data_IF_323508364651
#
_entry.id   IF_323508364651
#
_cell.length_a   1.000
_cell.length_b   1.000
_cell.length_c   1.000
_cell.angle_alpha   90.00
_cell.angle_beta   90.00
_cell.angle_gamma   90.00
#
_symmetry.space_group_name_H-M   'P 1'
#
loop_
_entity.id
_entity.type
_entity.pdbx_description
1 polymer ?
#
# COMPACT_ATOMS: atom_id res chain seq x y z
N UNK A 1 29.00 -4.59 14.22
CA UNK A 1 28.38 -2.68 14.10
C UNK A 1 28.23 -2.00 15.02
N UNK A 2 27.43 -2.98 16.19
CA UNK A 2 27.08 -2.07 17.44
C UNK A 2 28.45 -1.83 18.47
N UNK A 3 28.91 -2.83 18.56
CA UNK A 3 30.15 -3.31 19.24
C UNK A 3 31.40 -1.90 18.53
N UNK A 4 31.27 -1.96 17.47
CA UNK A 4 32.57 -1.22 16.74
C UNK A 4 32.64 0.25 16.93
N UNK A 5 31.33 0.56 16.91
CA UNK A 5 30.78 2.06 16.72
C UNK A 5 30.83 2.42 18.12
N UNK A 6 30.85 1.45 19.32
CA UNK A 6 30.79 1.75 20.63
C UNK A 6 28.81 1.98 20.91
N UNK A 7 28.13 1.58 20.15
CA UNK A 7 26.20 1.84 20.94
C UNK A 7 26.18 1.18 22.07
N UNK A 8 25.39 1.91 23.34
CA UNK A 8 24.67 1.21 23.91
C UNK A 8 23.50 0.49 23.71
N UNK A 9 22.84 1.36 22.74
CA UNK A 9 21.34 0.57 22.03
C UNK A 9 21.82 0.86 20.24
N UNK A 10 21.84 -0.60 19.26
CA UNK A 10 21.80 -0.26 18.19
C UNK A 10 20.42 -1.26 17.76
N UNK A 11 19.80 -0.87 16.86
CA UNK A 11 18.16 -1.13 16.42
C UNK A 11 18.31 -1.01 15.08
N UNK A 12 18.14 -2.60 14.53
CA UNK A 12 17.88 -2.26 12.91
C UNK A 12 16.51 -3.39 12.95
N UNK A 13 15.91 -2.47 12.10
CA UNK A 13 14.80 -2.66 12.02
C UNK A 13 14.08 -2.91 10.09
N UNK A 14 13.03 -3.30 9.76
CA UNK A 14 12.73 -3.76 8.75
C UNK A 14 12.05 -2.11 7.90
N UNK A 15 12.10 -1.63 7.09
CA UNK A 15 11.63 -0.38 6.43
C UNK A 15 10.35 -0.33 6.71
N UNK A 16 9.36 -1.05 6.31
CA UNK A 16 7.96 -1.20 6.42
C UNK A 16 7.76 -1.23 8.45
N UNK A 17 8.63 -1.69 8.90
CA UNK A 17 8.61 -1.48 10.51
C UNK A 17 8.80 -0.30 10.91
N UNK A 18 9.50 0.43 10.17
CA UNK A 18 10.40 2.02 10.47
C UNK A 18 9.14 2.66 9.89
N UNK A 19 8.49 2.41 8.76
CA UNK A 19 7.08 3.42 8.17
C UNK A 19 5.93 3.44 9.64
N UNK A 20 5.33 1.83 9.82
CA UNK A 20 4.39 2.06 10.54
C UNK A 20 4.67 2.77 11.74
N UNK A 21 6.26 2.78 12.37
CA UNK A 21 6.27 3.51 13.86
C UNK A 21 6.43 4.88 13.76
N UNK A 22 6.11 5.25 12.30
CA UNK A 22 6.25 6.72 11.88
C UNK A 22 4.90 7.17 12.26
N UNK A 23 3.45 6.72 12.16
CA UNK A 23 2.47 6.74 12.02
C UNK A 23 2.18 7.86 13.29
N UNK A 24 2.37 7.04 14.79
CA UNK A 24 2.13 8.01 15.62
C UNK A 24 2.54 9.21 15.67
N UNK A 25 3.50 9.31 14.84
CA UNK A 25 4.34 10.84 15.33
C UNK A 25 4.13 11.60 13.78
N UNK A 26 2.92 11.21 13.06
CA UNK A 26 2.66 11.92 11.94
C UNK A 26 1.60 13.12 12.40
N UNK A 27 1.80 14.09 11.90
CA UNK A 27 0.61 14.92 11.69
C UNK A 27 -0.22 15.62 10.46
N UNK A 28 -1.33 16.38 10.35
CA UNK A 28 -2.18 16.51 9.61
C UNK A 28 -1.79 16.99 8.13
N UNK A 29 -0.73 17.58 8.30
CA UNK A 29 -0.35 17.93 6.92
C UNK A 29 0.90 17.39 6.71
N UNK A 30 1.01 15.98 7.02
CA UNK A 30 2.07 14.94 6.59
C UNK A 30 0.59 13.86 5.96
N UNK A 31 -0.60 14.19 5.76
CA UNK A 31 -1.48 13.21 5.29
C UNK A 31 -2.48 13.64 4.36
N UNK A 32 -2.66 12.93 3.61
CA UNK A 32 -3.81 12.85 2.19
C UNK A 32 -5.10 12.07 3.03
N UNK A 33 -6.06 12.59 2.99
CA UNK A 33 -7.53 12.08 3.16
C UNK A 33 -7.96 11.01 2.17
N UNK A 34 -8.50 10.18 2.33
CA UNK A 34 -9.24 9.29 1.04
C UNK A 34 -10.17 8.17 1.63
N UNK A 35 -11.40 9.56 2.21
CA UNK A 35 -12.84 8.70 2.22
C UNK A 35 -12.87 8.73 3.69
N UNK A 36 -13.26 7.85 4.56
CA UNK A 36 -13.73 7.73 6.21
C UNK A 36 -14.14 8.08 6.74
N UNK A 37 -14.30 8.61 8.14
CA UNK A 37 -14.78 8.95 9.13
C UNK A 37 -12.94 9.62 9.89
N UNK A 38 -12.74 9.85 11.45
CA UNK A 38 -11.77 10.01 12.03
C UNK A 38 -11.38 8.45 12.58
N UNK A 39 -10.22 8.50 13.31
CA UNK A 39 -9.28 6.92 13.47
C UNK A 39 -9.74 7.11 14.90
N UNK A 40 -10.34 6.13 15.58
CA UNK A 40 -10.62 5.70 16.94
C UNK A 40 -8.89 5.53 17.55
N UNK A 41 -8.91 6.34 18.25
CA UNK A 41 -7.65 6.44 18.99
C UNK A 41 -7.39 4.72 20.04
N UNK A 42 -5.92 4.50 19.72
CA UNK A 42 -5.80 2.85 20.23
C UNK A 42 -6.53 1.81 19.80
N UNK A 43 -7.05 1.71 18.45
CA UNK A 43 -7.13 0.70 17.79
C UNK A 43 -6.20 0.10 16.87
N UNK A 44 -6.34 -1.02 16.06
CA UNK A 44 -5.17 -1.32 15.37
C UNK A 44 -5.28 -0.52 14.11
N UNK A 45 -4.42 -0.11 13.44
CA UNK A 45 -3.85 0.44 12.51
C UNK A 45 -3.15 -0.55 11.30
N UNK A 46 -3.21 -0.46 10.20
CA UNK A 46 -2.53 -1.09 8.89
C UNK A 46 -2.04 0.18 8.11
N UNK A 47 -0.51 -0.26 7.55
CA UNK A 47 -0.20 0.65 6.77
C UNK A 47 0.59 -0.36 5.54
N UNK A 48 0.61 0.01 4.15
CA UNK A 48 0.63 -0.74 3.04
C UNK A 48 1.56 0.18 2.51
N UNK A 49 1.91 -0.34 1.16
CA UNK A 49 2.56 0.87 0.03
C UNK A 49 3.30 -0.32 -1.51
N UNK A 50 3.23 0.25 -2.25
CA UNK A 50 3.50 -0.01 -3.76
C UNK A 50 4.53 0.79 -4.15
N UNK A 51 6.02 0.38 -3.98
CA UNK A 51 7.17 0.89 -4.81
C UNK A 51 7.91 0.02 -5.61
N UNK A 52 8.77 -0.81 -5.41
CA UNK A 52 9.22 -1.37 -6.46
C UNK A 52 9.12 -2.85 -5.65
N UNK A 53 8.26 -3.15 -4.79
CA UNK A 53 7.69 -4.35 -4.19
C UNK A 53 6.19 -3.51 -3.59
N UNK A 54 5.97 -4.74 -2.33
CA UNK A 54 4.81 -4.18 -1.75
C UNK A 54 4.83 -4.91 -0.06
N UNK A 55 5.10 -3.70 0.69
CA UNK A 55 5.03 -3.76 1.88
C UNK A 55 3.92 -3.56 2.96
N UNK A 56 3.57 -4.32 3.71
CA UNK A 56 2.63 -4.34 4.73
C UNK A 56 2.76 -4.28 6.37
N UNK A 57 2.62 -3.68 6.60
CA UNK A 57 3.00 -3.62 8.63
C UNK A 57 2.08 -3.25 9.65
N UNK A 58 1.16 -3.37 10.21
CA UNK A 58 0.27 -3.50 11.26
C UNK A 58 0.91 -2.91 12.51
N UNK A 59 -0.07 -2.35 12.98
CA UNK A 59 0.48 -1.44 14.57
C UNK A 59 -0.69 -1.81 15.56
N UNK A 60 -0.19 -2.21 16.59
CA UNK A 60 -1.31 -2.29 17.71
C UNK A 60 -0.68 -1.25 19.00
N UNK A 61 -1.80 -0.87 19.83
CA UNK A 61 -1.79 -0.30 21.00
C UNK A 61 -1.74 -1.01 22.56
N UNK A 62 -0.56 -1.26 22.89
CA UNK A 62 -0.93 -2.06 24.27
C UNK A 62 0.25 -1.33 25.46
N UNK A 63 -0.53 -1.34 26.34
CA UNK A 63 0.36 -0.41 27.65
C UNK A 63 1.18 0.69 26.83
N UNK A 64 0.18 1.41 26.70
CA UNK A 64 1.22 2.72 26.11
C UNK A 64 1.75 2.71 25.35
N UNK A 65 2.03 2.11 24.55
CA UNK A 65 2.91 1.37 23.40
C UNK A 65 2.26 0.92 22.00
N UNK A 66 3.03 1.70 21.15
CA UNK A 66 2.76 1.19 19.72
C UNK A 66 3.71 0.24 19.17
N UNK A 67 3.25 -0.86 19.21
CA UNK A 67 3.77 -2.57 18.74
C UNK A 67 3.35 -2.53 17.24
N UNK A 68 4.77 -2.86 16.69
CA UNK A 68 4.83 -3.10 15.09
C UNK A 68 4.62 -4.51 14.91
N UNK A 69 3.54 -4.84 14.24
CA UNK A 69 3.51 -6.54 13.67
C UNK A 69 4.01 -6.54 11.93
N UNK A 70 5.36 -6.87 12.21
CA UNK A 70 5.89 -7.07 10.65
C UNK A 70 5.12 -8.35 10.12
N UNK A 71 5.57 -7.93 8.57
CA UNK A 71 5.23 -9.24 7.93
C UNK A 71 5.33 -9.38 6.39
N UNK A 72 4.90 -10.34 5.61
CA UNK A 72 5.06 -10.22 4.18
C UNK A 72 3.44 -10.57 3.60
N UNK A 73 2.91 -9.65 3.66
CA UNK A 73 1.35 -9.69 3.46
C UNK A 73 1.32 -9.02 1.71
N UNK A 74 2.17 -8.53 1.55
CA UNK A 74 2.05 -8.40 -0.15
C UNK A 74 2.40 -9.59 -0.55
N UNK A 75 2.76 -10.33 -0.69
CA UNK A 75 3.06 -11.89 -1.24
C UNK A 75 1.87 -12.67 -1.10
N UNK A 76 1.13 -12.56 -0.23
CA UNK A 76 -0.77 -13.00 -0.95
C UNK A 76 -0.71 -13.19 -1.80
N UNK A 77 -1.79 -14.04 -2.20
CA UNK A 77 -2.65 -14.62 -3.70
C UNK A 77 -3.03 -12.75 -3.96
N UNK A 78 -2.92 -12.62 -5.14
CA UNK A 78 -4.02 -11.68 -5.81
C UNK A 78 -5.57 -12.13 -5.78
N UNK A 79 -6.52 -11.40 -5.26
CA UNK A 79 -7.81 -11.74 -5.38
C UNK A 79 -8.97 -10.78 -6.82
N UNK A 80 -8.87 -11.61 -7.87
CA UNK A 80 -8.94 -10.82 -8.80
C UNK A 80 -11.00 -10.81 -8.47
N UNK A 81 -11.50 -9.86 -9.17
CA UNK A 81 -12.96 -9.56 -8.75
C UNK A 81 -13.84 -9.19 -9.86
N UNK A 82 -13.17 -9.44 -11.05
CA UNK A 82 -13.99 -9.23 -12.33
C UNK A 82 -13.37 -10.49 -12.87
N UNK A 83 -13.97 -10.12 -14.34
CA UNK A 83 -13.74 -11.31 -15.06
C UNK A 83 -12.55 -10.87 -16.45
N UNK A 84 -12.11 -9.67 -16.32
CA UNK A 84 -11.03 -9.19 -17.02
C UNK A 84 -9.82 -9.03 -16.36
N UNK A 85 -10.55 -9.10 -14.73
CA UNK A 85 -9.08 -9.57 -13.73
C UNK A 85 -8.85 -10.92 -13.79
N UNK A 86 -9.74 -11.77 -13.56
CA UNK A 86 -9.74 -13.10 -13.90
C UNK A 86 -8.97 -13.37 -15.11
N UNK A 87 -8.70 -13.14 -16.11
CA UNK A 87 -8.54 -13.02 -17.38
C UNK A 87 -6.48 -12.39 -17.50
N UNK A 88 -6.87 -11.63 -16.19
CA UNK A 88 -5.01 -10.75 -16.13
C UNK A 88 -4.62 -11.98 -15.11
N UNK A 89 -5.03 -12.09 -14.07
CA UNK A 89 -4.94 -13.84 -13.16
C UNK A 89 -4.34 -14.66 -13.95
N UNK A 90 -4.90 -15.54 -15.01
CA UNK A 90 -4.81 -16.43 -15.61
C UNK A 90 -3.15 -16.24 -16.34
N UNK A 91 -3.08 -14.83 -17.11
CA UNK A 91 -1.85 -14.53 -18.18
C UNK A 91 -1.07 -14.50 -17.07
N UNK A 92 -1.08 -13.87 -16.21
CA UNK A 92 0.32 -13.59 -15.41
C UNK A 92 0.71 -14.98 -14.46
N UNK A 93 -0.35 -16.18 -14.39
CA UNK A 93 0.23 -17.39 -13.73
C UNK A 93 0.66 -18.37 -14.60
N UNK A 94 0.14 -17.95 -16.22
CA UNK A 94 1.12 -18.78 -17.27
C UNK A 94 2.59 -18.18 -17.28
N UNK A 95 2.96 -17.02 -17.02
CA UNK A 95 4.27 -16.45 -17.19
C UNK A 95 5.04 -16.65 -15.68
N UNK A 96 4.32 -16.72 -14.35
CA UNK A 96 4.80 -16.62 -13.14
C UNK A 96 4.61 -17.57 -12.30
N UNK A 97 3.77 -18.67 -12.69
CA UNK A 97 3.05 -19.34 -11.45
C UNK A 97 2.57 -18.58 -10.74
N UNK A 98 2.89 -18.64 -9.30
CA UNK A 98 2.43 -17.74 -8.13
C UNK A 98 2.22 -16.18 -8.53
N UNK A 99 0.82 -15.75 -8.31
CA UNK A 99 0.52 -14.41 -8.65
C UNK A 99 -0.08 -13.66 -7.30
N UNK A 100 1.31 -13.13 -6.55
CA UNK A 100 0.96 -12.62 -5.41
C UNK A 100 0.14 -11.18 -5.54
N UNK A 101 -0.37 -10.05 -4.69
CA UNK A 101 -0.86 -8.74 -4.55
C UNK A 101 0.61 -8.08 -5.08
N UNK A 102 1.70 -8.35 -4.87
CA UNK A 102 2.99 -7.42 -5.32
C UNK A 102 3.46 -7.51 -6.70
N UNK A 103 2.92 -8.80 -7.15
CA UNK A 103 2.63 -8.49 -8.89
C UNK A 103 2.45 -7.90 -9.39
N UNK A 104 1.24 -6.99 -9.06
CA UNK A 104 0.08 -5.99 -9.67
C UNK A 104 0.16 -5.25 -8.99
N UNK A 105 0.71 -5.07 -7.52
CA UNK A 105 0.51 -3.74 -6.33
C UNK A 105 2.25 -3.14 -6.28
N UNK A 106 2.75 -2.86 -7.37
CA UNK A 106 3.92 -2.19 -7.52
C UNK A 106 4.69 -1.73 -8.62
N UNK A 107 5.90 -0.72 -8.55
CA UNK A 107 6.31 -0.50 -10.16
C UNK A 107 6.27 -1.27 -11.09
N UNK A 108 6.95 -2.98 -11.12
CA UNK A 108 6.78 -4.05 -11.86
C UNK A 108 5.40 -4.65 -12.19
N UNK A 109 4.60 -4.38 -11.10
CA UNK A 109 2.98 -4.55 -11.30
C UNK A 109 2.40 -3.89 -12.11
N UNK A 110 2.86 -2.59 -12.05
CA UNK A 110 1.66 -1.88 -13.14
C UNK A 110 2.11 -2.18 -15.07
N UNK A 111 3.81 -2.50 -15.14
CA UNK A 111 4.23 -3.07 -16.05
C UNK A 111 3.64 -4.42 -16.53
N UNK A 112 3.41 -5.22 -15.78
CA UNK A 112 2.30 -6.71 -15.54
C UNK A 112 1.02 -6.47 -16.06
N UNK A 113 0.39 -5.72 -15.36
CA UNK A 113 -0.84 -5.14 -15.90
C UNK A 113 -1.16 -4.92 -17.12
N UNK A 114 -0.37 -3.93 -17.72
CA UNK A 114 -0.14 -3.34 -19.01
C UNK A 114 0.15 -4.81 -19.85
N UNK A 115 0.77 -5.51 -19.61
CA UNK A 115 1.39 -6.45 -20.31
C UNK A 115 0.16 -7.75 -20.69
N UNK A 116 -0.54 -7.70 -19.54
CA UNK A 116 -1.50 -8.64 -19.65
C UNK A 116 -2.63 -8.01 -20.05
N UNK A 117 -3.12 -7.02 -19.82
CA UNK A 117 -4.43 -6.24 -20.83
C UNK A 117 -4.08 -6.10 -22.31
N UNK A 118 -2.86 -6.13 -22.78
CA UNK A 118 -2.67 -6.33 -24.05
C UNK A 118 -2.59 -7.42 -24.78
N UNK A 119 -2.44 -8.79 -23.91
CA UNK A 119 -1.91 -9.94 -24.27
C UNK A 119 -3.83 -10.24 -24.11
N UNK A 120 -4.37 -10.12 -22.98
CA UNK A 120 -5.59 -10.33 -23.50
C UNK A 120 -6.57 -10.06 -24.56
N UNK A 121 -6.29 -8.62 -25.12
CA UNK A 121 -6.74 -8.43 -26.43
C UNK A 121 -6.31 -8.65 -27.72
N UNK A 122 -5.09 -9.61 -27.56
CA UNK A 122 -4.70 -10.74 -28.76
C UNK A 122 -3.71 -9.64 -29.57
N UNK A 123 -2.81 -8.52 -28.73
CA UNK A 123 -2.06 -7.96 -29.29
C UNK A 123 -0.75 -8.24 -28.62
N UNK A 124 0.34 -7.82 -28.92
CA UNK A 124 2.11 -7.69 -28.40
C UNK A 124 2.42 -6.60 -27.81
N UNK A 125 2.52 -6.70 -26.42
CA UNK A 125 3.02 -5.77 -25.63
C UNK A 125 4.43 -4.62 -26.28
N UNK A 126 4.66 -3.47 -26.07
CA UNK A 126 5.69 -2.75 -26.11
C UNK A 126 6.76 -2.64 -25.12
N UNK A 127 8.36 -2.61 -25.01
CA UNK A 127 8.76 -3.11 -24.26
C UNK A 127 8.89 -2.17 -22.97
N UNK A 128 8.07 -1.59 -22.48
CA UNK A 128 7.65 -0.28 -22.18
C UNK A 128 8.49 -0.69 -20.23
N UNK A 129 8.86 0.53 -19.76
CA UNK A 129 9.48 0.67 -18.02
C UNK A 129 8.22 1.30 -17.28
N UNK A 130 7.80 0.72 -16.24
CA UNK A 130 6.85 1.00 -15.19
C UNK A 130 6.68 2.60 -14.78
N UNK A 131 7.36 3.48 -14.94
CA UNK A 131 7.96 4.81 -15.71
C UNK A 131 6.83 5.31 -16.44
N UNK A 132 6.71 4.26 -17.84
CA UNK A 132 6.29 4.78 -18.68
C UNK A 132 4.52 4.45 -18.94
N UNK A 133 4.53 3.58 -18.13
CA UNK A 133 3.19 3.50 -17.78
C UNK A 133 2.40 4.45 -17.17
N UNK A 134 3.02 4.84 -16.10
CA UNK A 134 2.71 5.99 -15.41
C UNK A 134 2.17 7.34 -15.69
N UNK A 135 3.66 7.38 -16.42
CA UNK A 135 3.73 9.03 -17.54
C UNK A 135 2.56 9.10 -18.83
N UNK A 136 2.42 7.71 -19.88
CA UNK A 136 1.34 7.89 -20.65
C UNK A 136 0.12 7.74 -20.16
N UNK A 137 -0.50 7.26 -19.21
CA UNK A 137 -1.45 6.97 -18.55
C UNK A 137 -2.14 8.39 -18.12
N UNK A 138 -1.07 9.21 -17.49
CA UNK A 138 -1.08 10.86 -16.92
C UNK A 138 -1.83 11.69 -18.24
N UNK A 139 -0.58 11.33 -19.23
CA UNK A 139 -0.54 12.24 -20.53
C UNK A 139 -1.66 11.48 -21.44
N UNK A 140 -2.39 10.53 -20.88
CA UNK A 140 -3.75 10.15 -21.58
C UNK A 140 -2.85 10.02 -23.12
N UNK A 141 -1.59 9.19 -23.43
CA UNK A 141 -1.19 9.17 -24.38
C UNK A 141 -1.29 7.60 -24.88
N UNK A 142 -2.14 6.38 -23.85
CA UNK A 142 -1.69 5.03 -24.33
C UNK A 142 -3.15 4.66 -23.13
N UNK A 143 -4.14 4.07 -24.40
CA UNK A 143 -5.35 3.75 -23.46
C UNK A 143 -5.02 2.37 -22.42
N UNK A 144 -4.44 1.66 -22.75
CA UNK A 144 -3.96 0.20 -21.73
C UNK A 144 -3.16 1.09 -20.92
N UNK A 145 -2.63 1.88 -21.27
CA UNK A 145 -1.43 2.05 -19.40
C UNK A 145 -2.54 3.08 -19.00
N UNK A 146 -3.25 4.04 -18.89
CA UNK A 146 -4.66 4.56 -18.37
C UNK A 146 -5.89 2.80 -17.52
N UNK A 147 -5.75 2.17 -18.55
CA UNK A 147 -6.73 1.33 -18.28
C UNK A 147 -5.57 0.26 -16.52
N UNK A 148 -4.38 0.11 -17.28
CA UNK A 148 -3.20 -0.41 -15.82
C UNK A 148 -3.40 0.29 -14.77
N UNK A 149 -3.33 1.42 -15.21
CA UNK A 149 -3.29 2.58 -13.83
C UNK A 149 -4.68 2.66 -13.24
N UNK A 150 -5.75 2.61 -13.78
CA UNK A 150 -7.02 2.52 -13.06
C UNK A 150 -7.28 1.22 -12.70
N UNK A 151 -7.06 0.14 -13.20
CA UNK A 151 -7.31 -1.42 -12.14
C UNK A 151 -6.37 -1.38 -11.22
N UNK A 152 -4.87 -0.80 -11.26
CA UNK A 152 -3.82 -0.62 -10.09
C UNK A 152 -4.56 0.11 -9.13
N UNK A 153 -5.53 1.62 -9.48
CA UNK A 153 -5.89 2.49 -8.06
C UNK A 153 -7.02 1.07 -7.52
N UNK A 154 -7.96 0.98 -7.82
CA UNK A 154 -8.99 -0.11 -7.79
C UNK A 154 -9.02 -1.29 -6.69
N UNK A 155 -7.38 -1.90 -7.39
CA UNK A 155 -6.98 -3.35 -6.62
C UNK A 155 -5.79 -2.96 -5.66
N UNK A 156 -5.53 -1.42 -5.26
CA UNK A 156 -5.19 -1.21 -4.31
C UNK A 156 -6.03 -0.85 -3.16
N UNK A 157 -7.15 -0.15 -3.40
CA UNK A 157 -8.01 0.27 -2.63
C UNK A 157 -8.57 -1.18 -1.82
N UNK A 158 -9.24 -2.45 -3.53
CA UNK A 158 -9.49 -3.30 -2.60
C UNK A 158 -8.69 -4.07 -1.62
N UNK A 159 -7.42 -4.45 -2.05
CA UNK A 159 -6.53 -4.58 -1.03
C UNK A 159 -6.33 -4.04 0.62
N UNK A 160 -6.92 -2.83 0.24
CA UNK A 160 -6.64 -2.00 1.67
C UNK A 160 -7.81 -2.03 2.40
N UNK A 161 -8.64 -2.26 1.84
CA UNK A 161 -10.05 -2.90 2.56
C UNK A 161 -10.10 -4.67 3.16
N UNK A 162 -9.30 -5.49 2.19
CA UNK A 162 -9.01 -6.58 2.86
C UNK A 162 -8.25 -6.75 4.10
N UNK A 163 -7.25 -5.53 4.19
CA UNK A 163 -5.76 -5.59 4.80
C UNK A 163 -7.51 -4.81 6.38
N UNK A 164 -8.46 -4.05 6.45
CA UNK A 164 -8.84 -3.15 7.33
C UNK A 164 -9.87 -4.62 7.82
N UNK A 165 -10.43 -5.12 6.82
CA UNK A 165 -11.16 -6.74 7.70
C UNK A 165 -10.83 -7.64 8.46
N UNK A 166 -9.11 -7.80 8.14
CA UNK A 166 -8.18 -8.83 8.75
C UNK A 166 -7.80 -8.70 10.36
N UNK A 167 -7.77 -7.05 10.37
CA UNK A 167 -7.49 -6.62 11.82
C UNK A 167 -8.12 -5.96 12.49
N UNK A 168 -9.63 -5.24 12.03
CA UNK A 168 -10.42 -4.34 11.98
C UNK A 168 -9.77 -2.96 12.80
N UNK A 169 -8.85 -2.40 11.62
CA UNK A 169 -8.01 -1.12 12.00
C UNK A 169 -8.58 -0.01 11.70
N UNK A 170 -9.55 -0.15 12.42
CA UNK A 170 -10.21 1.52 12.92
C UNK A 170 -9.36 2.78 13.27
N UNK A 171 -8.17 2.11 14.00
CA UNK A 171 -6.88 3.46 13.93
C UNK A 171 -6.81 3.69 12.58
N UNK A 172 -7.04 3.53 11.88
CA UNK A 172 -6.55 3.87 10.20
C UNK A 172 -5.95 3.19 9.56
N UNK A 173 -6.03 3.22 8.21
CA UNK A 173 -5.62 2.46 6.71
C UNK A 173 -4.76 3.43 6.19
N UNK A 174 -3.01 3.41 6.20
CA UNK A 174 -2.30 4.17 5.82
C UNK A 174 -1.53 3.30 4.21
N UNK A 175 -1.35 4.40 3.12
CA UNK A 175 -0.56 4.58 1.97
C UNK A 175 1.04 4.68 2.17
N UNK A 176 2.05 4.11 2.34
CA UNK A 176 3.08 4.36 2.44
C UNK A 176 3.76 5.03 1.45
N UNK A 177 4.19 6.54 1.00
CA UNK A 177 4.54 7.25 -0.22
C UNK A 177 5.93 6.17 -1.10
N UNK A 178 5.22 5.64 -1.76
CA UNK A 178 5.90 4.96 -3.22
C UNK A 178 5.52 5.81 -4.42
N UNK A 179 4.89 5.15 -5.36
CA UNK A 179 4.69 5.53 -6.66
C UNK A 179 3.59 6.01 -6.63
N UNK A 180 2.77 6.01 -6.06
CA UNK A 180 1.27 6.86 -5.38
C UNK A 180 1.07 8.12 -5.90
N UNK A 181 2.26 9.11 -4.89
CA UNK A 181 2.73 10.78 -5.08
C UNK A 181 3.08 10.79 -6.26
N UNK A 182 3.21 10.09 -7.22
CA UNK A 182 3.32 10.66 -8.82
C UNK A 182 2.84 11.04 -9.63
N UNK A 183 1.47 10.13 -9.09
CA UNK A 183 0.23 10.17 -10.08
C UNK A 183 -1.01 10.38 -9.36
N UNK A 184 -0.81 11.15 -8.19
CA UNK A 184 -1.55 11.60 -7.33
C UNK A 184 -3.26 12.23 -7.33
N UNK A 185 -3.22 13.23 -8.27
CA UNK A 185 -4.23 13.50 -9.26
C UNK A 185 -5.03 12.65 -9.69
N UNK A 186 -4.49 12.00 -10.59
CA UNK A 186 -5.19 10.54 -11.32
C UNK A 186 -5.71 9.45 -10.41
N UNK A 187 -4.81 9.54 -9.00
CA UNK A 187 -5.12 8.52 -7.73
C UNK A 187 -6.45 9.41 -7.16
N UNK A 188 -6.46 10.25 -6.88
CA UNK A 188 -7.73 11.12 -6.46
C UNK A 188 -8.93 10.79 -7.21
N UNK A 189 -8.65 10.90 -8.62
CA UNK A 189 -9.97 11.13 -9.47
C UNK A 189 -10.43 9.44 -9.58
N UNK A 190 -9.41 8.37 -9.20
CA UNK A 190 -9.66 7.05 -9.22
C UNK A 190 -10.56 6.28 -8.38
N UNK A 191 -11.28 4.75 -8.71
CA UNK A 191 -12.10 4.44 -8.14
C UNK A 191 -11.44 3.48 -6.80
N UNK A 192 -10.43 4.02 -6.44
CA UNK A 192 -9.57 3.54 -4.83
C UNK A 192 -10.63 3.27 -3.90
N UNK A 193 -11.46 4.55 -3.26
CA UNK A 193 -12.04 4.28 -2.30
C UNK A 193 -13.20 2.98 -2.38
N UNK A 194 -13.79 3.05 -3.49
CA UNK A 194 -14.86 2.55 -4.53
C UNK A 194 -14.28 0.86 -4.17
N UNK A 195 -13.61 1.08 -4.53
CA UNK A 195 -12.63 -0.25 -4.51
C UNK A 195 -12.36 -1.02 -2.74
N UNK A 196 -12.10 -0.10 -2.32
CA UNK A 196 -12.02 -0.47 -0.75
C UNK A 196 -12.98 -0.57 -0.13
N UNK A 197 -14.09 0.10 -0.06
CA UNK A 197 -15.36 0.09 0.47
C UNK A 197 -16.39 -1.37 -0.19
N UNK A 198 -15.82 -1.76 -1.30
CA UNK A 198 -16.73 -3.10 -1.99
C UNK A 198 -16.14 -4.43 -1.01
N UNK A 199 -17.17 -4.79 -0.21
CA UNK A 199 -16.98 -6.04 0.56
C UNK A 199 -18.18 -6.24 0.89
N UNK A 200 -19.51 -5.83 0.11
CA UNK A 200 -20.81 -6.65 0.16
C UNK A 200 -21.13 -6.34 1.72
N UNK A 201 -21.98 -6.80 2.14
CA UNK A 201 -22.74 -6.85 3.22
C UNK A 201 -21.21 -5.98 4.45
N UNK A 202 -20.28 -6.30 4.22
CA UNK A 202 -19.49 -5.81 4.79
C UNK A 202 -19.36 -4.43 4.50
N UNK A 203 -19.79 -3.82 3.58
CA UNK A 203 -19.71 -2.65 3.45
C UNK A 203 -19.51 -1.61 4.52
N UNK A 204 -20.28 -1.32 5.33
CA UNK A 204 -20.61 -0.52 6.69
C UNK A 204 -19.46 -0.93 7.57
N UNK A 205 -18.98 -1.51 7.63
CA UNK A 205 -17.87 -2.10 8.65
C UNK A 205 -16.80 -1.34 8.21
N UNK A 206 -16.20 -1.17 7.15
CA UNK A 206 -15.04 -0.32 6.64
C UNK A 206 -15.17 0.99 6.08
N UNK A 207 -16.18 1.11 5.93
CA UNK A 207 -17.02 2.99 5.42
C UNK A 207 -16.23 4.22 6.33
N UNK A 208 -16.55 3.72 7.33
CA UNK A 208 -16.16 4.83 8.51
C UNK A 208 -14.60 4.66 8.69
N UNK A 209 -14.04 3.67 8.27
CA UNK A 209 -12.07 3.48 8.72
C UNK A 209 -11.76 4.41 7.73
N UNK A 210 -10.61 5.49 8.01
CA UNK A 210 -10.00 6.52 7.04
C UNK A 210 -9.14 5.66 6.59
N UNK A 211 -8.74 6.35 5.24
CA UNK A 211 -7.21 5.67 4.82
C UNK A 211 -6.47 7.65 4.65
N UNK A 212 -5.44 6.96 4.69
CA UNK A 212 -4.74 8.45 4.63
C UNK A 212 -3.38 7.72 3.59
N UNK A 213 -2.78 8.44 2.48
CA UNK A 213 -1.41 8.88 1.71
C UNK A 213 -0.85 9.33 2.99
N UNK A 214 0.71 8.52 3.11
CA UNK A 214 1.44 9.36 3.28
C UNK A 214 2.20 10.37 2.94
N UNK A 215 2.36 11.93 2.77
CA UNK A 215 3.46 12.36 2.26
C UNK A 215 4.50 13.28 2.95
N UNK A 216 4.75 12.49 4.06
CA UNK A 216 6.19 13.15 5.02
C UNK A 216 7.37 12.42 3.85
N UNK A 217 8.22 13.55 3.71
CA UNK A 217 9.38 12.74 3.14
C UNK A 217 10.50 11.73 3.39
N UNK A 218 10.42 11.52 4.70
CA UNK A 218 11.38 10.42 5.28
C UNK A 218 10.29 9.86 6.49
N UNK A 219 9.29 8.72 6.35
CA UNK A 219 8.67 8.27 6.99
C UNK A 219 9.54 7.34 8.03
N UNK A 220 10.27 6.58 7.18
CA UNK A 220 11.15 5.76 7.24
C UNK A 220 11.77 5.69 8.84
N UNK A 221 13.10 6.73 8.49
CA UNK A 221 13.74 7.83 9.44
C UNK A 221 13.09 8.42 10.46
N UNK A 222 11.36 8.69 10.53
CA UNK A 222 10.67 9.42 11.62
C UNK A 222 10.15 8.51 12.67
N UNK A 223 10.28 6.71 11.86
CA UNK A 223 9.59 5.83 12.65
C UNK A 223 10.80 5.17 13.78
N UNK A 224 11.74 5.07 12.93
CA UNK A 224 13.30 4.40 13.39
C UNK A 224 13.02 5.23 15.01
N UNK A 225 13.16 6.61 14.61
CA UNK A 225 13.21 7.75 15.71
C UNK A 225 12.34 7.10 16.89
N UNK A 226 11.52 6.60 16.23
CA UNK A 226 10.01 7.15 17.71
C UNK A 226 9.78 4.94 17.91
N UNK A 227 10.58 4.27 16.84
CA UNK A 227 11.30 2.87 17.72
C UNK A 227 12.23 3.20 18.78
N UNK A 228 13.18 3.84 18.53
CA UNK A 228 14.36 3.86 19.74
C UNK A 228 14.00 4.41 20.33
N UNK A 229 13.02 5.71 20.39
CA UNK A 229 12.31 6.52 21.62
C UNK A 229 11.82 5.68 22.61
N UNK A 230 10.88 4.60 21.88
CA UNK A 230 10.11 3.56 22.87
C UNK A 230 10.67 2.93 23.83
N UNK A 231 11.62 2.40 23.01
CA UNK A 231 13.12 1.75 23.35
C UNK A 231 14.27 1.56 24.68
N UNK A 232 14.12 3.23 24.39
CA UNK A 232 14.66 3.67 25.45
C UNK A 232 13.74 4.24 26.86
N UNK A 233 12.25 3.96 26.64
CA UNK A 233 10.94 4.13 28.02
C UNK A 233 10.10 5.52 27.78
N UNK A 234 10.40 6.06 26.50
CA UNK A 234 9.82 6.95 25.97
C UNK A 234 7.88 6.21 25.54
N UNK A 235 6.79 7.39 26.57
CA UNK A 235 5.94 7.16 25.72
C UNK A 235 6.03 7.86 24.26
N UNK A 236 5.32 7.82 23.21
CA UNK A 236 5.17 8.83 21.80
C UNK A 236 3.59 9.00 22.17
#
# INVERSE_FOLDING_TARGET
MKQNLGFDHLEIINDFTGVSMAIPALKKEHLIQFGGGEPVAGKPVVVYGAGTGLGVSHLVHVDKRWISLPGEGGHSDFAANSEEEGIILEQLRNELGHVSNERILSGPGLLNLYRAIVKADGREPENYQPKDITEKAVDDTCTDCRRALSLFCVILGRFGGNLALNMSTFGGVYIAGGIVPRFLEFFKASGFRGGFEDKGRFKEFVKDIPVYLIVHDKPGLLGAGAHLRQTLGHVL
#
